data_IF_248109043088
#
_entry.id   IF_248109043088
#
_cell.length_a   1.000
_cell.length_b   1.000
_cell.length_c   1.000
_cell.angle_alpha   90.00
_cell.angle_beta   90.00
_cell.angle_gamma   90.00
#
_symmetry.space_group_name_H-M   'P 1'
#
loop_
_entity.id
_entity.type
_entity.pdbx_description
1 polymer ?
#
# COMPACT_ATOMS: atom_id res chain seq x y z
N UNK A 1 -26.97 -12.56 -54.86
CA UNK A 1 -26.06 -11.28 -54.06
C UNK A 1 -26.08 -11.32 -52.80
N UNK A 2 -25.05 -11.07 -52.20
CA UNK A 2 -24.46 -11.42 -50.60
C UNK A 2 -23.49 -10.22 -50.38
N UNK A 3 -24.45 -9.06 -49.10
CA UNK A 3 -24.22 -8.41 -48.51
C UNK A 3 -24.02 -8.30 -47.29
N UNK A 4 -22.37 -8.98 -46.97
CA UNK A 4 -22.28 -9.88 -45.47
C UNK A 4 -21.91 -8.25 -44.53
N UNK A 5 -23.08 -7.50 -44.27
CA UNK A 5 -22.41 -6.37 -42.90
C UNK A 5 -22.01 -6.78 -41.88
N UNK A 6 -20.52 -6.19 -42.15
CA UNK A 6 -19.29 -6.62 -41.21
C UNK A 6 -19.30 -5.84 -39.66
N UNK A 7 -19.92 -5.99 -38.35
CA UNK A 7 -19.92 -5.00 -37.46
C UNK A 7 -18.70 -4.27 -36.84
N UNK A 8 -18.98 -3.29 -36.59
CA UNK A 8 -18.46 -2.23 -35.98
C UNK A 8 -17.38 -2.64 -35.05
N UNK A 9 -16.03 -2.61 -35.82
CA UNK A 9 -14.86 -2.26 -34.64
C UNK A 9 -14.87 -1.66 -33.74
N UNK A 10 -14.62 -2.61 -32.51
CA UNK A 10 -14.13 -1.84 -31.27
C UNK A 10 -12.94 -1.23 -31.52
N UNK A 11 -12.99 0.26 -31.86
CA UNK A 11 -11.96 1.11 -31.87
C UNK A 11 -11.09 1.03 -30.07
N UNK A 12 -10.19 0.35 -29.87
CA UNK A 12 -9.76 0.20 -28.27
C UNK A 12 -9.54 1.81 -27.42
N UNK A 13 -10.28 1.61 -25.92
CA UNK A 13 -10.31 2.69 -25.14
C UNK A 13 -9.25 3.23 -25.06
N UNK A 14 -9.29 4.84 -25.70
CA UNK A 14 -8.47 5.69 -25.31
C UNK A 14 -8.79 6.02 -24.09
N UNK A 15 -7.90 6.01 -22.96
CA UNK A 15 -8.03 6.59 -21.53
C UNK A 15 -8.28 7.34 -21.35
N UNK A 16 -9.78 7.74 -21.13
CA UNK A 16 -10.47 8.87 -20.57
C UNK A 16 -10.51 8.98 -19.52
N UNK A 17 -9.58 10.41 -19.02
CA UNK A 17 -10.24 10.14 -17.01
C UNK A 17 -11.61 10.00 -16.66
N UNK A 18 -11.13 9.41 -15.33
CA UNK A 18 -12.81 9.73 -14.92
C UNK A 18 -13.45 10.88 -14.55
N UNK A 19 -13.12 11.91 -14.84
CA UNK A 19 -13.35 13.61 -14.63
C UNK A 19 -13.62 13.88 -15.81
N UNK A 20 -12.81 13.42 -16.91
CA UNK A 20 -13.62 13.27 -18.60
C UNK A 20 -15.03 12.42 -18.74
N UNK A 21 -14.72 11.67 -18.49
CA UNK A 21 -16.46 10.76 -18.23
C UNK A 21 -17.67 11.36 -17.27
N UNK A 22 -17.07 12.26 -16.12
CA UNK A 22 -18.23 12.76 -15.23
C UNK A 22 -18.71 13.82 -16.04
N UNK A 23 -17.67 14.43 -16.80
CA UNK A 23 -18.05 16.05 -17.22
C UNK A 23 -18.99 15.63 -18.80
N UNK A 24 -18.87 14.39 -19.66
CA UNK A 24 -19.14 13.57 -20.45
C UNK A 24 -20.92 13.22 -20.03
N UNK A 25 -20.61 12.60 -18.68
CA UNK A 25 -22.33 12.18 -18.57
C UNK A 25 -22.84 13.39 -17.55
N UNK A 26 -22.67 14.74 -17.08
CA UNK A 26 -23.45 15.76 -17.10
C UNK A 26 -23.71 16.50 -18.17
N UNK A 27 -23.38 16.51 -19.22
CA UNK A 27 -23.21 17.45 -20.88
C UNK A 27 -24.77 15.91 -21.28
N UNK A 28 -25.15 15.24 -20.91
CA UNK A 28 -25.99 14.73 -21.75
C UNK A 28 -27.02 14.62 -20.29
N UNK A 29 -27.54 15.50 -19.65
CA UNK A 29 -28.46 15.32 -18.43
C UNK A 29 -28.36 14.37 -17.28
N UNK A 30 -27.41 13.75 -17.17
CA UNK A 30 -27.44 12.75 -16.37
C UNK A 30 -26.36 13.24 -15.17
N UNK A 31 -27.05 12.68 -13.66
CA UNK A 31 -26.57 13.33 -12.89
C UNK A 31 -25.60 12.45 -12.15
N UNK A 32 -24.47 13.49 -11.77
CA UNK A 32 -23.58 12.44 -11.33
C UNK A 32 -23.27 12.73 -9.41
N UNK A 33 -23.81 11.78 -8.46
CA UNK A 33 -23.91 11.66 -7.29
C UNK A 33 -22.48 11.54 -7.06
N UNK A 34 -21.71 12.03 -5.89
CA UNK A 34 -20.56 11.39 -4.92
C UNK A 34 -20.25 10.50 -4.72
N UNK A 35 -18.75 10.28 -4.86
CA UNK A 35 -18.63 8.55 -3.62
C UNK A 35 -19.28 8.84 -2.12
N UNK A 36 -19.72 7.73 -1.66
CA UNK A 36 -20.58 7.60 -0.52
C UNK A 36 -20.15 6.24 -0.06
N UNK A 37 -19.45 6.23 1.18
CA UNK A 37 -18.95 4.73 1.93
C UNK A 37 -19.94 3.75 2.09
N UNK A 38 -20.91 3.96 2.13
CA UNK A 38 -22.59 3.10 2.34
C UNK A 38 -23.00 3.09 0.69
N UNK A 39 -22.90 3.56 0.65
CA UNK A 39 -24.03 3.45 -1.05
C UNK A 39 -23.15 3.24 -2.25
N UNK A 40 -21.79 3.87 -2.60
CA UNK A 40 -21.16 3.43 -3.60
C UNK A 40 -20.78 2.01 -3.62
N UNK A 41 -20.32 1.52 -5.14
CA UNK A 41 -19.25 0.34 -5.44
C UNK A 41 -17.79 1.02 -5.60
N UNK A 42 -17.42 -0.36 -6.49
CA UNK A 42 -15.62 0.15 -6.32
C UNK A 42 -15.46 0.87 -7.66
N UNK A 43 -16.33 0.23 -8.66
CA UNK A 43 -16.67 1.56 -10.21
C UNK A 43 -17.82 2.04 -9.81
N UNK A 44 -17.82 3.09 -10.73
CA UNK A 44 -19.13 3.90 -10.82
C UNK A 44 -19.91 3.13 -11.52
N UNK A 45 -21.20 3.26 -10.51
CA UNK A 45 -22.49 2.57 -11.03
C UNK A 45 -23.57 3.29 -11.48
N UNK A 46 -24.69 2.85 -11.66
CA UNK A 46 -26.13 3.59 -12.40
C UNK A 46 -27.11 3.50 -10.81
N UNK A 47 -27.89 4.52 -10.59
CA UNK A 47 -28.28 4.43 -9.28
C UNK A 47 -29.90 4.45 -9.81
N UNK A 48 -31.12 4.20 -9.64
CA UNK A 48 -32.71 3.99 -9.88
C UNK A 48 -33.15 4.03 -11.11
N UNK A 49 -34.09 4.57 -11.29
CA UNK A 49 -35.13 4.27 -13.18
C UNK A 49 -34.38 5.22 -13.85
N UNK A 50 -34.20 6.25 -13.43
CA UNK A 50 -33.44 7.62 -13.48
C UNK A 50 -32.30 7.14 -14.34
N UNK A 51 -31.58 7.70 -14.65
CA UNK A 51 -29.81 8.08 -15.56
C UNK A 51 -28.81 8.81 -14.98
N UNK A 52 -29.18 8.65 -13.55
CA UNK A 52 -27.94 9.03 -12.56
C UNK A 52 -26.58 7.73 -12.32
N UNK A 53 -25.51 8.57 -12.38
CA UNK A 53 -24.08 7.72 -11.99
C UNK A 53 -23.68 8.13 -10.18
N UNK A 54 -23.75 7.15 -9.34
CA UNK A 54 -22.77 7.50 -8.25
C UNK A 54 -21.14 7.01 -8.66
N UNK A 55 -20.39 7.98 -7.96
CA UNK A 55 -19.00 7.56 -8.50
C UNK A 55 -18.54 6.55 -7.27
N UNK A 56 -17.31 5.86 -8.29
CA UNK A 56 -17.39 4.78 -7.45
C UNK A 56 -15.80 4.96 -6.07
N UNK A 57 -15.50 4.48 -5.45
CA UNK A 57 -14.83 4.45 -4.18
C UNK A 57 -13.59 4.68 -4.77
N UNK A 58 -13.33 3.64 -5.25
CA UNK A 58 -11.55 3.79 -5.99
C UNK A 58 -11.26 5.08 -6.81
N UNK A 59 -12.17 6.01 -7.55
CA UNK A 59 -11.93 6.69 -7.90
C UNK A 59 -11.40 7.86 -6.92
N UNK A 60 -11.68 7.67 -5.47
CA UNK A 60 -11.37 8.79 -4.33
C UNK A 60 -9.72 8.73 -4.35
N UNK A 61 -9.04 9.75 -4.49
CA UNK A 61 -7.68 10.07 -4.29
C UNK A 61 -7.07 9.78 -2.91
N UNK A 62 -6.34 8.40 -2.42
CA UNK A 62 -5.51 7.71 -1.50
C UNK A 62 -6.38 6.24 -1.15
N UNK A 63 -7.59 6.27 -2.08
CA UNK A 63 -8.33 5.34 -1.96
C UNK A 63 -7.72 3.99 -2.39
N UNK A 64 -7.80 4.05 -3.84
CA UNK A 64 -7.64 3.10 -4.77
C UNK A 64 -8.50 2.07 -4.81
N UNK A 65 -8.29 0.73 -5.73
CA UNK A 65 -9.00 -0.47 -6.49
C UNK A 65 -9.23 -1.28 -4.82
N UNK A 66 -8.27 -1.62 -4.44
CA UNK A 66 -8.30 -2.39 -3.28
C UNK A 66 -8.97 -2.33 -2.10
N UNK A 67 -8.61 -1.35 -1.35
CA UNK A 67 -9.41 -0.60 -0.57
C UNK A 67 -10.88 -0.41 -0.63
N UNK A 68 -10.79 0.24 -2.01
CA UNK A 68 -12.43 0.50 -2.58
C UNK A 68 -13.63 -1.11 -2.56
N UNK A 69 -12.73 -2.22 -2.88
CA UNK A 69 -12.98 -3.08 -3.04
C UNK A 69 -13.67 -3.95 -1.85
N UNK A 70 -12.98 -3.70 -0.69
CA UNK A 70 -12.73 -4.71 0.49
C UNK A 70 -14.25 -3.73 1.46
N UNK A 71 -13.94 -2.72 1.52
CA UNK A 71 -14.88 -1.49 2.08
C UNK A 71 -16.35 -2.16 1.91
N UNK A 72 -16.66 -2.15 0.04
CA UNK A 72 -17.34 -2.78 -0.46
C UNK A 72 -17.91 -4.11 0.16
N UNK A 73 -16.93 -5.54 0.21
CA UNK A 73 -17.36 -6.75 0.46
C UNK A 73 -17.33 -6.45 1.78
N UNK A 74 -16.69 -5.53 3.09
CA UNK A 74 -16.92 -6.03 4.35
C UNK A 74 -18.73 -4.89 4.71
N UNK A 75 -18.67 -4.11 4.02
CA UNK A 75 -20.40 -3.14 3.79
C UNK A 75 -21.24 -4.38 3.88
N UNK A 76 -20.86 -5.36 2.74
CA UNK A 76 -21.97 -6.60 1.93
C UNK A 76 -22.08 -7.34 2.81
N UNK A 77 -20.78 -8.09 4.08
CA UNK A 77 -21.49 -8.94 4.89
C UNK A 77 -21.80 -8.36 6.32
N UNK A 78 -21.45 -7.29 6.50
CA UNK A 78 -21.78 -6.80 7.52
C UNK A 78 -22.90 -5.70 8.24
N UNK A 79 -23.14 -4.99 7.00
CA UNK A 79 -24.37 -4.15 6.92
C UNK A 79 -23.53 -2.52 6.77
N UNK A 80 -24.11 -1.58 6.28
CA UNK A 80 -23.63 -0.34 6.45
C UNK A 80 -23.07 0.11 7.56
N UNK A 81 -22.22 1.20 7.36
CA UNK A 81 -21.01 1.49 8.62
C UNK A 81 -22.52 2.69 9.60
N UNK A 82 -22.55 2.36 10.78
CA UNK A 82 -23.32 3.55 11.57
C UNK A 82 -22.07 4.71 11.82
N UNK A 83 -21.19 4.83 11.56
CA UNK A 83 -20.42 6.43 11.86
C UNK A 83 -19.03 6.08 11.29
N UNK A 84 -18.16 7.39 11.91
CA UNK A 84 -16.77 7.14 11.44
C UNK A 84 -16.20 6.07 12.32
N UNK A 85 -16.04 6.05 13.75
CA UNK A 85 -15.69 5.15 14.51
C UNK A 85 -15.93 3.34 13.72
N UNK A 86 -17.15 3.29 13.42
CA UNK A 86 -17.45 1.93 13.04
C UNK A 86 -16.65 1.77 11.40
N UNK A 87 -16.65 2.27 10.91
CA UNK A 87 -16.13 2.68 9.45
C UNK A 87 -14.53 2.56 9.73
N UNK A 88 -13.71 3.04 10.68
CA UNK A 88 -12.41 3.20 11.36
C UNK A 88 -12.25 2.00 11.69
N UNK A 89 -12.84 1.21 12.70
CA UNK A 89 -12.73 0.04 12.91
C UNK A 89 -12.84 -1.03 12.02
N UNK A 90 -13.72 -1.24 11.04
CA UNK A 90 -13.35 -1.67 9.59
C UNK A 90 -12.69 -1.53 8.71
N UNK A 91 -11.76 -0.61 8.99
CA UNK A 91 -10.55 -0.43 8.35
C UNK A 91 -9.48 -0.23 9.11
N UNK A 92 -9.54 -0.31 10.21
CA UNK A 92 -8.33 -0.69 11.55
C UNK A 92 -8.23 -2.50 11.53
N UNK A 93 -9.51 -3.38 10.90
CA UNK A 93 -9.26 -4.38 10.93
C UNK A 93 -8.50 -4.42 9.64
N UNK A 94 -7.76 -3.56 8.53
CA UNK A 94 -7.27 -3.46 7.38
C UNK A 94 -6.04 -2.61 6.99
N UNK A 95 -4.73 -2.81 7.87
CA UNK A 95 -3.41 -2.45 7.25
C UNK A 95 -2.27 -3.11 7.07
N UNK A 96 -1.86 -4.32 7.85
CA UNK A 96 -1.13 -5.16 8.64
C UNK A 96 -1.33 -6.52 8.84
N UNK A 97 -2.59 -7.63 9.42
CA UNK A 97 -2.48 -8.95 9.59
C UNK A 97 -1.93 -10.14 8.27
N UNK A 98 -1.77 -9.49 6.85
CA UNK A 98 -2.44 -8.97 5.70
C UNK A 98 -2.94 -7.83 5.90
N UNK A 99 -3.84 -7.10 6.77
CA UNK A 99 -4.02 -6.21 6.65
C UNK A 99 -4.91 -5.96 8.58
N UNK A 100 -4.36 -5.00 9.17
CA UNK A 100 -5.12 -4.14 10.79
C UNK A 100 -4.09 -3.24 11.04
N UNK A 101 -4.10 -1.89 12.15
CA UNK A 101 -3.70 -0.76 12.19
C UNK A 101 -2.15 -0.90 13.33
N UNK A 102 -2.19 -1.73 13.79
CA UNK A 102 -0.91 -2.10 14.40
C UNK A 102 -0.14 -2.81 14.17
N UNK A 103 -0.16 -3.79 13.90
CA UNK A 103 -0.01 -5.49 13.66
C UNK A 103 1.57 -5.20 12.28
N UNK A 104 2.64 -5.18 12.35
CA UNK A 104 3.84 -5.47 11.52
C UNK A 104 3.50 -6.35 11.17
N UNK A 105 3.84 -6.12 9.81
CA UNK A 105 3.64 -7.71 9.13
C UNK A 105 5.22 -8.76 9.03
N UNK A 106 5.95 -7.81 9.98
CA UNK A 106 7.18 -8.69 9.74
C UNK A 106 6.81 -9.33 11.13
N UNK A 107 5.92 -9.52 11.87
CA UNK A 107 5.16 -10.36 12.67
C UNK A 107 5.19 -11.82 12.09
N UNK A 108 3.87 -11.55 10.98
CA UNK A 108 3.40 -12.90 10.37
C UNK A 108 4.59 -13.58 10.05
N UNK A 109 5.73 -12.88 9.23
CA UNK A 109 7.30 -13.42 8.22
C UNK A 109 7.91 -13.73 9.35
N UNK A 110 8.14 -13.44 10.59
CA UNK A 110 9.17 -13.78 11.14
C UNK A 110 9.89 -14.98 11.20
N UNK A 111 9.36 -15.91 11.30
CA UNK A 111 9.70 -17.76 11.31
C UNK A 111 10.44 -17.47 9.68
N UNK A 112 9.98 -17.03 9.30
CA UNK A 112 10.55 -17.15 7.46
C UNK A 112 11.62 -15.82 7.38
N UNK A 113 11.34 -14.54 7.43
CA UNK A 113 12.56 -13.47 7.67
C UNK A 113 14.11 -13.93 8.43
N UNK A 114 13.34 -14.98 10.05
CA UNK A 114 14.83 -15.21 10.94
C UNK A 114 15.72 -16.91 9.99
N UNK A 115 14.44 -17.48 9.29
CA UNK A 115 15.10 -18.38 8.17
C UNK A 115 15.77 -18.14 7.03
N UNK A 116 15.96 -16.82 6.82
CA UNK A 116 16.75 -16.11 6.01
C UNK A 116 17.87 -15.24 6.26
N UNK A 117 18.27 -14.95 7.64
CA UNK A 117 19.05 -14.53 8.03
C UNK A 117 18.55 -12.86 8.52
N UNK A 118 17.24 -12.56 8.52
CA UNK A 118 17.33 -11.26 8.95
C UNK A 118 17.17 -11.10 10.44
N UNK A 119 17.50 -10.11 10.93
CA UNK A 119 17.47 -9.72 12.70
C UNK A 119 16.51 -8.98 12.59
N UNK A 120 16.06 -9.00 13.52
CA UNK A 120 15.13 -8.19 14.55
C UNK A 120 15.85 -6.80 14.71
N UNK A 121 14.62 -5.43 15.02
CA UNK A 121 15.46 -4.23 15.54
C UNK A 121 15.63 -4.37 16.56
N UNK A 122 15.23 -5.44 17.84
CA UNK A 122 15.52 -5.65 18.85
C UNK A 122 17.58 -5.91 19.19
N UNK A 123 17.46 -7.17 18.33
CA UNK A 123 18.68 -7.81 17.65
C UNK A 123 19.73 -6.88 17.32
N UNK A 124 19.48 -5.93 16.84
CA UNK A 124 20.46 -4.83 16.94
C UNK A 124 21.23 -4.42 17.23
N UNK A 125 20.77 -4.18 18.85
CA UNK A 125 21.71 -3.90 19.93
C UNK A 125 22.47 -4.44 20.13
N UNK A 126 22.65 -5.49 20.17
CA UNK A 126 23.50 -6.72 21.30
C UNK A 126 24.96 -7.18 19.87
N UNK A 127 23.99 -6.71 18.48
CA UNK A 127 24.76 -7.32 17.36
C UNK A 127 25.88 -6.44 17.29
N UNK A 128 27.30 -7.09 17.25
CA UNK A 128 28.81 -6.28 16.82
C UNK A 128 28.86 -5.44 15.81
N UNK A 129 29.40 -3.98 16.57
CA UNK A 129 29.59 -2.78 14.94
C UNK A 129 30.38 -3.45 13.97
N UNK A 130 30.12 -3.29 12.99
CA UNK A 130 30.52 -3.50 11.25
C UNK A 130 30.36 -4.69 10.53
N UNK A 131 29.66 -5.30 11.40
CA UNK A 131 29.05 -6.71 11.10
C UNK A 131 27.91 -6.18 10.00
N UNK A 132 27.92 -7.09 9.23
CA UNK A 132 26.74 -7.35 7.59
C UNK A 132 25.84 -7.79 8.51
N UNK A 133 24.53 -7.04 8.46
CA UNK A 133 23.04 -7.59 8.81
C UNK A 133 22.25 -7.13 7.32
N UNK A 134 21.15 -8.77 7.73
CA UNK A 134 20.18 -8.11 7.23
C UNK A 134 19.08 -7.47 7.43
N UNK A 135 18.29 -6.60 7.21
CA UNK A 135 16.96 -6.44 8.39
C UNK A 135 15.51 -6.29 7.53
N UNK A 136 14.48 -6.14 7.60
CA UNK A 136 13.29 -5.89 7.17
C UNK A 136 12.18 -4.78 8.03
N UNK A 137 11.28 -4.50 7.40
CA UNK A 137 10.12 -3.91 7.94
C UNK A 137 8.92 -2.74 7.46
N UNK A 138 8.49 -2.36 7.80
CA UNK A 138 7.30 -1.22 7.13
C UNK A 138 8.19 -0.19 6.89
N UNK A 139 7.97 0.79 6.19
CA UNK A 139 9.27 2.29 5.79
C UNK A 139 8.32 3.48 6.24
N UNK A 140 8.44 3.53 7.48
CA UNK A 140 7.82 4.71 8.51
C UNK A 140 8.15 5.97 7.69
N UNK A 141 9.31 6.32 7.44
CA UNK A 141 9.87 7.94 6.62
C UNK A 141 11.14 7.69 6.01
N UNK A 142 11.26 8.52 5.23
CA UNK A 142 12.64 8.87 4.17
C UNK A 142 12.41 10.52 4.57
N UNK A 143 14.20 10.78 4.81
CA UNK A 143 14.52 12.49 4.93
C UNK A 143 15.61 12.53 4.61
N UNK A 144 15.83 13.27 3.74
CA UNK A 144 16.92 13.89 3.17
C UNK A 144 17.57 15.70 3.39
N UNK A 145 18.14 15.52 4.68
CA UNK A 145 18.64 16.91 5.25
C UNK A 145 19.58 17.43 4.23
N UNK A 146 19.46 18.93 3.89
CA UNK A 146 20.31 19.75 2.99
C UNK A 146 21.50 19.50 2.94
N UNK A 147 21.65 19.77 4.62
CA UNK A 147 23.16 19.41 5.11
C UNK A 147 23.94 17.95 4.65
N UNK A 148 22.89 17.05 4.34
CA UNK A 148 23.72 15.98 4.71
C UNK A 148 24.60 15.13 3.15
N UNK A 149 25.37 15.89 2.41
CA UNK A 149 25.81 15.69 1.49
C UNK A 149 24.56 14.65 0.45
N UNK A 150 23.50 15.03 -0.02
CA UNK A 150 22.54 13.96 0.09
C UNK A 150 22.43 12.60 -0.05
N UNK A 151 22.60 12.56 1.40
CA UNK A 151 22.41 11.28 2.28
C UNK A 151 21.10 11.57 2.42
N UNK A 152 20.30 9.86 2.31
CA UNK A 152 19.05 9.36 2.52
C UNK A 152 19.27 8.65 3.63
N UNK A 153 18.43 9.39 4.87
CA UNK A 153 17.83 8.54 5.92
C UNK A 153 16.78 7.89 5.76
N UNK A 154 16.16 6.30 6.13
CA UNK A 154 14.90 5.90 6.05
C UNK A 154 14.77 4.70 7.08
N UNK A 155 13.82 5.29 7.63
CA UNK A 155 13.41 4.60 9.15
C UNK A 155 12.80 3.27 8.52
N UNK A 156 13.00 1.88 9.08
CA UNK A 156 12.28 0.76 9.02
C UNK A 156 11.54 0.67 10.70
N UNK A 157 10.47 -0.26 10.38
CA UNK A 157 10.08 -0.79 11.46
C UNK A 157 9.39 -2.28 11.62
N UNK A 158 9.73 -2.95 12.34
CA UNK A 158 8.92 -3.74 13.09
C UNK A 158 8.68 -4.21 14.29
N UNK A 159 7.89 -5.61 14.89
CA UNK A 159 7.09 -5.99 15.72
C UNK A 159 8.40 -5.98 17.12
N UNK A 160 9.65 -5.57 16.98
CA UNK A 160 10.52 -5.16 18.08
C UNK A 160 11.50 -3.65 18.02
N UNK A 161 10.88 -2.97 17.04
CA UNK A 161 10.90 -1.52 17.30
C UNK A 161 11.75 -0.67 15.71
N UNK A 162 11.86 -0.08 16.27
CA UNK A 162 12.32 0.87 14.86
C UNK A 162 14.19 0.71 14.63
N UNK A 163 14.22 0.57 13.07
CA UNK A 163 15.90 0.15 12.34
C UNK A 163 16.29 1.51 11.72
N UNK A 164 16.68 2.31 12.23
CA UNK A 164 17.54 3.62 11.64
C UNK A 164 18.89 2.91 9.81
N UNK A 165 18.12 3.30 8.85
CA UNK A 165 19.02 2.92 8.01
C UNK A 165 19.47 4.50 6.87
N UNK A 166 20.59 4.57 6.88
CA UNK A 166 21.52 5.32 6.29
C UNK A 166 21.60 4.98 4.73
N UNK A 167 21.69 5.81 3.71
CA UNK A 167 21.48 5.58 2.19
C UNK A 167 22.38 6.61 1.53
N UNK A 168 23.49 5.86 1.04
CA UNK A 168 24.45 6.84 0.76
C UNK A 168 24.06 7.58 -0.71
N UNK A 169 24.29 8.42 -1.67
CA UNK A 169 23.83 8.68 -2.83
C UNK A 169 23.81 8.15 -4.03
N UNK A 170 24.87 7.05 -4.15
CA UNK A 170 25.18 5.81 -4.52
C UNK A 170 24.17 4.82 -4.80
N UNK A 171 24.06 4.33 -3.29
CA UNK A 171 23.15 3.34 -3.46
C UNK A 171 21.50 3.57 -2.95
N UNK A 172 21.01 5.28 -2.73
CA UNK A 172 19.70 5.19 -3.05
C UNK A 172 19.15 5.59 -5.22
N UNK A 173 20.41 5.88 -5.68
CA UNK A 173 20.53 6.06 -7.14
C UNK A 173 20.23 4.81 -7.97
N UNK A 174 21.53 3.40 -7.30
CA UNK A 174 21.32 2.16 -8.01
C UNK A 174 19.92 1.63 -7.30
N UNK A 175 18.96 1.91 -6.11
CA UNK A 175 18.01 1.34 -5.73
C UNK A 175 16.62 2.17 -5.86
N UNK A 176 16.65 3.35 -6.82
CA UNK A 176 16.03 4.47 -6.94
C UNK A 176 14.35 4.27 -6.81
N UNK A 177 14.00 3.42 -7.58
CA UNK A 177 12.60 2.81 -7.66
C UNK A 177 12.18 2.63 -6.13
N UNK A 178 12.74 0.93 -5.42
CA UNK A 178 11.90 0.63 -4.75
C UNK A 178 12.63 1.37 -3.47
N UNK A 179 13.55 1.99 -3.43
CA UNK A 179 13.88 3.04 -2.15
C UNK A 179 12.84 4.01 -2.37
N UNK A 180 12.38 4.70 -3.49
CA UNK A 180 10.96 5.64 -3.30
C UNK A 180 9.93 5.13 -3.33
N UNK A 181 9.09 4.09 -3.73
CA UNK A 181 7.95 3.79 -3.80
C UNK A 181 7.94 2.58 -2.58
N UNK A 182 8.69 1.92 -2.30
CA UNK A 182 8.24 0.35 -1.62
C UNK A 182 7.68 0.54 -0.32
N UNK A 183 6.92 0.18 0.06
CA UNK A 183 5.64 0.33 1.71
C UNK A 183 7.05 -0.27 2.55
N UNK A 184 7.24 -1.39 2.54
CA UNK A 184 8.05 -2.57 3.07
C UNK A 184 9.58 -2.70 2.55
N UNK A 185 10.47 -2.74 3.32
CA UNK A 185 11.55 -2.81 2.48
C UNK A 185 12.13 -4.24 3.34
N UNK A 186 13.58 -4.98 2.79
CA UNK A 186 14.54 -5.84 3.16
C UNK A 186 15.62 -4.69 2.85
N UNK A 187 16.59 -4.42 3.77
CA UNK A 187 17.81 -3.95 3.56
C UNK A 187 18.82 -5.20 3.97
N UNK A 188 20.25 -5.07 3.36
CA UNK A 188 21.42 -5.70 3.29
C UNK A 188 22.35 -4.56 3.36
N UNK A 189 22.59 -4.53 4.46
CA UNK A 189 24.05 -2.90 5.49
C UNK A 189 24.78 -3.38 6.44
N UNK A 190 25.89 -2.88 6.60
CA UNK A 190 26.46 -3.07 7.79
C UNK A 190 25.95 -2.12 8.92
N UNK A 191 26.30 -2.80 9.99
CA UNK A 191 25.39 -2.22 11.39
C UNK A 191 26.75 -1.27 12.14
N UNK A 192 26.51 0.09 12.11
CA UNK A 192 27.24 1.42 12.30
C UNK A 192 26.39 1.74 14.07
N UNK A 193 27.53 2.21 14.91
CA UNK A 193 26.68 2.51 16.27
C UNK A 193 27.97 4.09 16.41
N UNK A 194 27.22 5.18 16.75
CA UNK A 194 27.79 6.06 17.42
C UNK A 194 27.02 7.22 17.44
N UNK A 195 27.75 8.00 18.87
CA UNK A 195 26.45 8.62 20.01
C UNK A 195 25.23 7.81 20.31
N UNK A 196 25.95 6.65 20.82
CA UNK A 196 24.66 5.35 21.37
C UNK A 196 23.49 5.16 20.39
N UNK A 197 23.02 5.34 19.18
CA UNK A 197 22.53 5.41 18.02
C UNK A 197 23.09 4.22 16.98
N UNK A 198 22.47 3.24 16.84
CA UNK A 198 22.78 2.12 16.15
C UNK A 198 21.87 2.66 14.90
N UNK A 199 23.16 2.20 14.19
CA UNK A 199 22.12 2.23 12.07
C UNK A 199 22.55 1.52 11.30
N UNK A 200 22.00 1.44 10.24
CA UNK A 200 22.19 0.23 9.22
C UNK A 200 22.71 1.37 8.08
N UNK A 201 24.03 1.30 7.62
CA UNK A 201 24.46 1.59 6.13
C UNK A 201 24.13 0.97 5.23
N UNK A 202 22.90 1.18 4.41
CA UNK A 202 22.49 0.40 3.18
C UNK A 202 23.44 0.12 2.30
N UNK A 203 23.73 -0.96 1.91
CA UNK A 203 24.26 -1.73 0.62
C UNK A 203 23.52 -1.96 -0.10
N UNK A 204 22.60 -3.13 -0.07
CA UNK A 204 21.80 -3.17 -1.06
C UNK A 204 20.28 -3.23 -0.51
N UNK A 205 19.42 -2.85 -1.29
CA UNK A 205 17.62 -2.97 -0.66
C UNK A 205 16.73 -3.69 -1.71
N UNK A 206 15.53 -4.41 -1.56
CA UNK A 206 14.96 -5.22 -2.20
C UNK A 206 13.36 -4.94 -1.40
N UNK A 207 12.10 -5.02 -2.40
CA UNK A 207 11.03 -4.97 -1.61
C UNK A 207 10.48 -6.26 -0.77
N UNK A 208 10.27 -5.65 0.60
CA UNK A 208 9.33 -6.75 1.57
C UNK A 208 7.77 -7.59 0.79
N UNK A 209 7.97 -8.53 0.26
CA UNK A 209 6.27 -8.86 -0.47
C UNK A 209 5.61 -9.39 0.51
N UNK A 210 4.75 -8.26 1.07
CA UNK A 210 3.60 -8.14 2.41
C UNK A 210 2.47 -9.07 1.54
N UNK A 211 2.67 -10.49 1.61
CA UNK A 211 1.09 -10.86 1.04
C UNK A 211 0.25 -11.48 2.14
N UNK A 212 -1.12 -10.80 1.50
CA UNK A 212 -2.22 -11.49 2.38
C UNK A 212 -2.48 -12.85 2.10
N UNK A 213 -2.61 -13.66 3.22
CA UNK A 213 -3.13 -14.75 3.13
C UNK A 213 -4.17 -14.94 3.53
N UNK A 214 -5.02 -14.99 2.45
CA UNK A 214 -6.41 -15.59 3.05
C UNK A 214 -6.69 -16.84 3.25
N UNK A 215 -7.66 -16.99 4.55
CA UNK A 215 -7.94 -18.36 4.94
C UNK A 215 -9.60 -18.34 4.97
N UNK A 216 -9.96 -19.51 4.10
CA UNK A 216 -11.81 -19.74 4.46
C UNK A 216 -11.78 -19.56 5.50
N UNK A 217 -13.17 -19.82 6.11
CA UNK A 217 -13.50 -19.66 7.14
C UNK A 217 -14.72 -20.68 6.85
N UNK A 218 -14.23 -21.70 6.32
CA UNK A 218 -15.63 -22.71 6.02
C UNK A 218 -16.68 -22.85 7.50
N UNK A 219 -17.78 -22.11 7.22
CA UNK A 219 -19.20 -21.88 8.30
C UNK A 219 -20.07 -23.01 8.36
N UNK A 220 -20.56 -23.66 9.30
CA UNK A 220 -21.35 -24.92 9.59
C UNK A 220 -22.60 -24.62 10.02
#
# INVERSE_FOLDING_TARGET
>A
MTATGNPPRSRGGGSQSPQSLVAGARRHGVEVLRPDVNASAVGASLVGAQPRVRLGLSGVRRVGESLARRIVETRAAGGPYADMADLEESVADLWATGITTEGYPTRFLRERLAARGVTAASGLRDAEAGRRVLVAGIVTHRQRPATAGGTTFVNLEDETGLVNVICSPGVWTRHRVVARTAVALVVHGRLERAEGVTNVIAERMWPLPVAVASRSRDFR
#
